data_IF_598537681321
#
_entry.id   IF_598537681321
#
_cell.length_a   1.000
_cell.length_b   1.000
_cell.length_c   1.000
_cell.angle_alpha   90.00
_cell.angle_beta   90.00
_cell.angle_gamma   90.00
#
_symmetry.space_group_name_H-M   'P 1'
#
loop_
_entity.id
_entity.type
_entity.pdbx_description
1 polymer ?
#
# COMPACT_ATOMS: atom_id res chain seq x y z
N UNK A 1 43.60 -46.53 33.22
CA UNK A 1 42.21 -47.74 32.71
C UNK A 1 41.43 -47.76 33.54
N UNK A 2 40.42 -46.71 33.15
CA UNK A 2 38.84 -46.99 34.45
C UNK A 2 37.65 -47.29 33.41
N UNK A 3 36.94 -48.60 34.18
CA UNK A 3 36.10 -49.05 33.70
C UNK A 3 34.39 -48.49 34.06
N UNK A 4 33.88 -48.09 32.82
CA UNK A 4 32.90 -47.19 32.89
C UNK A 4 31.69 -48.56 32.90
N UNK A 5 31.21 -49.28 33.81
CA UNK A 5 29.92 -49.89 34.02
C UNK A 5 28.54 -49.41 32.71
N UNK A 6 28.60 -50.12 32.57
CA UNK A 6 27.00 -49.88 31.71
C UNK A 6 25.66 -50.08 32.98
N UNK A 7 25.02 -48.95 33.00
CA UNK A 7 23.61 -49.27 33.40
C UNK A 7 22.77 -49.34 32.82
N UNK A 8 22.41 -50.17 32.71
CA UNK A 8 21.12 -50.39 31.59
C UNK A 8 19.99 -49.82 32.48
N UNK A 9 19.21 -48.85 31.50
CA UNK A 9 18.19 -48.00 31.97
C UNK A 9 16.92 -48.81 31.08
N UNK A 10 16.43 -50.03 31.84
CA UNK A 10 14.83 -50.80 31.41
C UNK A 10 13.63 -49.32 31.50
N UNK A 11 13.23 -49.35 30.45
CA UNK A 11 11.86 -49.25 30.45
C UNK A 11 11.00 -48.21 30.74
N UNK A 12 11.35 -47.66 29.35
CA UNK A 12 10.38 -46.03 29.07
C UNK A 12 9.92 -46.39 27.95
N UNK A 13 7.97 -47.24 27.94
CA UNK A 13 7.56 -47.34 26.34
C UNK A 13 7.54 -45.71 25.69
N UNK A 14 8.53 -45.92 24.80
CA UNK A 14 8.11 -44.71 23.57
C UNK A 14 6.66 -44.38 23.73
N UNK A 15 6.38 -43.11 23.53
CA UNK A 15 4.97 -42.76 22.97
C UNK A 15 4.63 -43.08 21.54
N UNK A 16 4.00 -44.48 20.72
CA UNK A 16 3.45 -44.95 20.13
C UNK A 16 3.20 -43.42 19.27
N UNK A 17 4.32 -43.05 18.30
CA UNK A 17 3.88 -42.15 17.07
C UNK A 17 2.68 -42.39 16.23
N UNK A 18 1.23 -41.80 16.96
CA UNK A 18 0.20 -42.49 15.69
C UNK A 18 0.69 -41.74 14.51
N UNK A 19 0.23 -43.43 13.90
CA UNK A 19 0.76 -43.13 12.42
C UNK A 19 0.24 -42.33 11.75
N UNK A 20 0.41 -41.06 11.26
CA UNK A 20 -0.48 -39.97 10.62
C UNK A 20 -0.89 -41.09 9.18
N UNK A 21 -2.29 -41.10 8.52
CA UNK A 21 -2.70 -41.50 7.93
C UNK A 21 -1.74 -41.12 6.45
N UNK A 22 -0.99 -41.56 5.68
CA UNK A 22 -0.79 -40.65 4.25
C UNK A 22 -1.59 -39.91 3.78
N UNK A 23 -1.20 -38.76 3.53
CA UNK A 23 -1.53 -37.51 3.09
C UNK A 23 -1.85 -38.10 1.97
N UNK A 24 -2.90 -37.63 0.99
CA UNK A 24 -3.21 -37.90 -0.28
C UNK A 24 -2.77 -37.18 -1.01
N UNK A 25 -1.10 -36.80 -1.23
CA UNK A 25 -0.90 -35.68 -2.17
C UNK A 25 -1.15 -35.55 -3.61
N UNK A 26 -1.80 -36.41 -3.94
CA UNK A 26 -2.23 -35.71 -5.29
C UNK A 26 -3.58 -35.16 -5.07
N UNK A 27 -4.71 -35.13 -4.06
CA UNK A 27 -5.79 -34.53 -3.72
C UNK A 27 -5.04 -32.89 -3.16
N UNK A 28 -3.83 -32.88 -2.84
CA UNK A 28 -3.35 -31.84 -2.43
C UNK A 28 -2.80 -30.64 -3.28
N UNK A 29 -2.38 -31.47 -4.27
CA UNK A 29 -1.88 -30.62 -5.69
C UNK A 29 -2.80 -30.83 -6.31
N UNK A 30 -4.24 -31.38 -6.74
CA UNK A 30 -5.60 -31.03 -6.91
C UNK A 30 -6.15 -29.73 -6.57
N UNK A 31 -6.26 -29.95 -5.23
CA UNK A 31 -6.92 -28.44 -4.60
C UNK A 31 -6.10 -27.34 -4.83
N UNK A 32 -4.65 -27.17 -4.39
CA UNK A 32 -4.33 -26.25 -5.47
C UNK A 32 -4.24 -25.36 -6.49
N UNK A 33 -4.26 -26.34 -7.29
CA UNK A 33 -4.13 -26.27 -8.82
C UNK A 33 -5.78 -25.73 -8.63
N UNK A 34 -6.24 -26.28 -8.62
CA UNK A 34 -8.36 -26.20 -8.30
C UNK A 34 -8.44 -24.26 -7.98
N UNK A 35 -7.71 -24.29 -7.09
CA UNK A 35 -7.99 -22.82 -6.03
C UNK A 35 -7.56 -22.14 -7.09
N UNK A 36 -6.62 -22.17 -7.64
CA UNK A 36 -5.40 -21.21 -8.22
C UNK A 36 -6.18 -20.86 -9.84
N UNK A 37 -6.61 -21.70 -10.39
CA UNK A 37 -7.56 -21.99 -11.57
C UNK A 37 -9.02 -21.00 -11.46
N UNK A 38 -9.44 -21.78 -10.54
CA UNK A 38 -11.03 -21.10 -10.22
C UNK A 38 -10.50 -19.41 -9.54
N UNK A 39 -9.83 -19.07 -9.21
CA UNK A 39 -9.59 -17.31 -8.92
C UNK A 39 -9.59 -16.62 -10.12
N UNK A 40 -8.51 -17.78 -11.33
CA UNK A 40 -8.24 -17.06 -13.12
C UNK A 40 -9.02 -16.78 -13.36
N UNK A 41 -10.13 -17.81 -13.21
CA UNK A 41 -11.07 -17.86 -14.20
C UNK A 41 -11.99 -17.03 -13.97
N UNK A 42 -12.04 -16.56 -12.58
CA UNK A 42 -13.35 -15.70 -11.89
C UNK A 42 -12.95 -14.31 -12.54
N UNK A 43 -11.75 -13.80 -11.49
CA UNK A 43 -11.06 -12.72 -11.78
C UNK A 43 -10.29 -12.20 -13.12
N UNK A 44 -9.92 -13.23 -13.65
CA UNK A 44 -8.82 -12.53 -14.96
C UNK A 44 -9.66 -11.75 -15.79
N UNK A 45 -11.16 -12.50 -16.18
CA UNK A 45 -12.24 -11.38 -17.17
C UNK A 45 -12.23 -10.05 -16.95
N UNK A 46 -12.11 -9.23 -15.58
CA UNK A 46 -11.57 -8.09 -14.44
C UNK A 46 -10.37 -7.76 -14.59
N UNK A 47 -9.33 -8.27 -15.13
CA UNK A 47 -7.91 -7.18 -15.36
C UNK A 47 -7.68 -6.87 -16.61
N UNK A 48 -7.33 -5.89 -16.55
CA UNK A 48 -7.41 -4.76 -17.94
C UNK A 48 -6.02 -4.18 -17.51
N UNK A 49 -5.24 -4.16 -18.64
CA UNK A 49 -4.40 -3.59 -19.22
C UNK A 49 -4.75 -2.15 -19.41
N UNK A 50 -3.18 -0.99 -18.70
CA UNK A 50 -3.52 -0.19 -18.55
C UNK A 50 -2.70 1.08 -19.11
N UNK A 51 -2.56 1.24 -20.85
CA UNK A 51 -1.49 2.33 -21.23
C UNK A 51 -2.00 3.62 -21.18
N UNK A 52 -0.70 4.04 -20.98
CA UNK A 52 -0.51 6.14 -20.59
C UNK A 52 0.20 6.15 -21.66
N UNK A 53 -0.60 7.50 -22.37
CA UNK A 53 0.16 8.20 -23.43
C UNK A 53 1.32 8.35 -22.95
N UNK A 54 2.65 9.48 -23.78
CA UNK A 54 3.51 10.01 -23.85
C UNK A 54 3.43 10.95 -22.55
N UNK A 55 4.05 10.92 -22.04
CA UNK A 55 3.91 12.37 -20.94
C UNK A 55 4.31 14.11 -21.37
N UNK A 56 5.02 14.25 -22.52
CA UNK A 56 4.95 14.85 -23.89
C UNK A 56 4.80 14.94 -25.17
N UNK A 57 5.18 15.85 -25.86
CA UNK A 57 4.77 15.75 -27.25
C UNK A 57 6.15 14.91 -27.74
N UNK A 58 7.09 14.78 -26.86
CA UNK A 58 8.74 13.65 -27.41
C UNK A 58 8.02 12.21 -28.10
N UNK A 59 8.10 12.32 -29.03
CA UNK A 59 8.55 10.90 -29.96
C UNK A 59 9.23 9.57 -29.07
N UNK A 60 10.15 10.16 -28.72
CA UNK A 60 11.11 9.26 -27.97
C UNK A 60 10.37 8.78 -26.14
N UNK A 61 9.48 9.72 -26.01
CA UNK A 61 9.12 9.20 -24.67
C UNK A 61 8.19 8.10 -24.76
N UNK A 62 8.47 7.28 -24.12
CA UNK A 62 7.53 5.87 -24.23
C UNK A 62 6.69 5.99 -23.06
N UNK A 63 5.01 6.02 -23.30
CA UNK A 63 4.11 5.80 -22.11
C UNK A 63 4.13 4.56 -20.88
N UNK A 64 3.32 4.94 -20.15
CA UNK A 64 3.69 3.97 -18.89
C UNK A 64 2.81 2.66 -19.51
N UNK A 65 3.33 1.23 -18.60
CA UNK A 65 2.50 0.65 -18.58
C UNK A 65 1.99 -0.30 -17.12
N UNK A 66 1.06 -0.46 -17.17
CA UNK A 66 0.25 -1.41 -15.91
C UNK A 66 -0.93 -2.54 -15.82
N UNK A 67 -1.15 -2.90 -15.28
CA UNK A 67 -2.30 -3.38 -15.30
C UNK A 67 -3.34 -3.08 -13.72
N UNK A 68 -4.73 -2.96 -14.26
CA UNK A 68 -5.79 -2.36 -13.31
C UNK A 68 -6.66 -3.53 -13.44
N UNK A 69 -8.01 -3.35 -12.28
CA UNK A 69 -8.90 -4.31 -11.61
C UNK A 69 -10.31 -3.65 -11.98
N UNK A 70 -11.37 -4.32 -13.12
CA UNK A 70 -12.62 -3.49 -13.06
C UNK A 70 -13.29 -4.20 -11.45
N UNK A 71 -13.51 -2.91 -10.99
CA UNK A 71 -14.61 -3.15 -9.45
C UNK A 71 -16.28 -2.79 -9.67
N UNK A 72 -16.51 -2.38 -10.96
CA UNK A 72 -18.18 -2.29 -10.62
C UNK A 72 -18.16 -2.56 -12.23
N UNK A 73 -19.43 -2.78 -12.95
CA UNK A 73 -20.11 -2.93 -13.90
C UNK A 73 -19.95 -2.09 -14.51
N UNK A 74 -20.45 -0.66 -14.24
CA UNK A 74 -20.45 0.73 -15.18
C UNK A 74 -18.90 1.16 -15.09
N UNK A 75 -17.71 0.33 -15.31
CA UNK A 75 -16.49 0.83 -15.80
C UNK A 75 -15.79 1.36 -14.77
N UNK A 76 -15.78 1.55 -13.33
CA UNK A 76 -14.74 1.50 -12.09
C UNK A 76 -13.41 0.82 -12.19
N UNK A 77 -12.36 1.41 -12.47
CA UNK A 77 -10.94 0.41 -12.61
C UNK A 77 -10.25 1.55 -11.64
N UNK A 78 -9.81 0.17 -10.65
CA UNK A 78 -8.58 0.76 -9.71
C UNK A 78 -7.03 0.29 -10.43
N UNK A 79 -6.41 1.29 -10.27
CA UNK A 79 -4.86 1.27 -10.26
C UNK A 79 -3.85 1.82 -9.62
N UNK A 80 -2.43 1.57 -9.88
CA UNK A 80 -1.60 2.52 -8.69
C UNK A 80 -1.11 4.10 -9.32
N UNK A 81 -1.54 4.81 -8.63
CA UNK A 81 -0.89 6.81 -8.98
C UNK A 81 0.23 6.71 -10.01
N UNK A 82 1.24 5.81 -9.60
CA UNK A 82 2.50 5.93 -10.39
C UNK A 82 2.45 5.33 -11.93
N UNK A 83 1.53 4.54 -12.17
CA UNK A 83 1.00 3.60 -13.29
C UNK A 83 0.30 4.74 -14.90
N UNK A 84 -0.46 5.68 -13.86
CA UNK A 84 -0.94 6.76 -14.27
C UNK A 84 -0.43 7.69 -14.30
N UNK A 85 0.48 8.24 -13.48
CA UNK A 85 1.46 9.06 -13.60
C UNK A 85 1.31 10.72 -13.77
N UNK A 86 1.46 11.35 -14.34
CA UNK A 86 0.66 12.76 -15.47
C UNK A 86 0.09 12.29 -16.75
N UNK A 87 -0.06 11.43 -17.18
CA UNK A 87 -0.70 10.77 -18.78
C UNK A 87 -1.92 11.73 -19.06
N UNK A 88 -2.33 12.07 -20.26
CA UNK A 88 -3.44 12.85 -20.37
C UNK A 88 -4.16 11.46 -20.84
N UNK A 89 -3.39 10.48 -21.67
CA UNK A 89 -4.49 9.67 -22.45
C UNK A 89 -4.07 8.00 -21.60
N UNK A 90 -5.46 7.78 -21.54
CA UNK A 90 -5.42 6.28 -20.96
C UNK A 90 -6.36 5.51 -21.64
N UNK A 91 -5.94 4.44 -22.11
CA UNK A 91 -6.29 3.22 -22.74
C UNK A 91 -6.39 2.19 -21.84
N UNK A 92 -7.50 1.58 -21.51
CA UNK A 92 -7.93 -0.05 -21.32
C UNK A 92 -7.67 -1.05 -22.24
N UNK A 93 -7.33 -2.08 -21.91
CA UNK A 93 -7.46 -3.08 -23.34
C UNK A 93 -7.43 -4.36 -22.13
N UNK A 94 -9.02 -5.27 -22.38
CA UNK A 94 -9.43 -6.52 -21.62
C UNK A 94 -8.58 -7.92 -22.29
N UNK A 95 -8.62 -9.07 -21.78
CA UNK A 95 -8.29 -10.01 -22.09
C UNK A 95 -8.58 -10.47 -23.59
N UNK A 96 -9.65 -9.79 -24.03
CA UNK A 96 -10.05 -10.01 -25.52
C UNK A 96 -9.50 -9.37 -26.46
N UNK A 97 -8.62 -8.61 -26.20
CA UNK A 97 -8.01 -7.09 -26.82
C UNK A 97 -8.68 -5.99 -27.02
N UNK A 98 -10.06 -5.65 -27.18
CA UNK A 98 -10.98 -5.00 -26.80
C UNK A 98 -10.43 -3.26 -26.16
N UNK A 99 -10.29 -2.49 -26.83
CA UNK A 99 -9.30 -0.85 -26.58
C UNK A 99 -10.51 -0.21 -25.86
N UNK A 100 -10.93 0.04 -24.93
CA UNK A 100 -11.36 1.41 -24.36
C UNK A 100 -10.76 2.59 -23.71
N UNK A 101 -10.94 3.75 -24.11
CA UNK A 101 -10.10 4.94 -23.48
C UNK A 101 -10.85 4.99 -21.79
N UNK A 102 -10.14 5.80 -21.16
CA UNK A 102 -10.76 5.65 -20.10
C UNK A 102 -10.08 7.34 -19.24
N UNK A 103 -10.90 8.11 -18.22
CA UNK A 103 -10.25 9.34 -17.84
C UNK A 103 -9.83 9.05 -16.21
N UNK A 104 -9.27 9.61 -15.55
CA UNK A 104 -9.07 9.58 -14.23
C UNK A 104 -10.00 10.70 -13.35
N UNK A 105 -10.66 9.57 -11.94
CA UNK A 105 -11.82 10.15 -11.55
C UNK A 105 -10.89 10.70 -9.72
N UNK A 106 -10.14 10.21 -9.55
CA UNK A 106 -8.79 10.99 -8.54
C UNK A 106 -7.68 10.10 -8.88
N UNK A 107 -6.90 10.65 -8.03
CA UNK A 107 -5.70 10.25 -7.94
C UNK A 107 -5.01 10.38 -6.59
N UNK A 108 -4.46 9.25 -5.77
CA UNK A 108 -3.70 9.23 -4.07
C UNK A 108 -2.39 8.94 -4.31
N UNK A 109 -1.63 9.64 -4.71
CA UNK A 109 -0.03 9.22 -4.32
C UNK A 109 0.53 8.92 -3.08
N UNK A 110 -0.17 9.03 -2.10
CA UNK A 110 -0.18 8.87 -0.55
C UNK A 110 0.09 7.01 -0.53
N UNK A 111 -1.12 6.94 -1.18
CA UNK A 111 -1.64 5.48 -1.04
C UNK A 111 -1.17 4.47 -2.43
N UNK A 112 -0.53 5.62 -3.56
CA UNK A 112 -0.06 5.03 -4.70
C UNK A 112 -1.53 3.94 -5.33
N UNK A 113 -2.75 4.80 -5.36
CA UNK A 113 -3.82 4.41 -5.90
C UNK A 113 -4.40 5.61 -7.07
N UNK A 114 -4.85 4.78 -7.81
CA UNK A 114 -5.75 5.22 -8.72
C UNK A 114 -6.87 4.84 -9.17
N UNK A 115 -8.19 5.66 -9.12
CA UNK A 115 -9.23 5.41 -9.69
C UNK A 115 -9.49 6.05 -11.11
N UNK A 116 -10.25 5.10 -12.15
CA UNK A 116 -10.16 5.53 -13.81
C UNK A 116 -11.52 5.12 -13.51
N UNK A 117 -12.49 5.55 -14.68
CA UNK A 117 -13.67 5.38 -15.48
C UNK A 117 -13.33 4.83 -17.17
N UNK A 118 -13.99 3.98 -17.61
CA UNK A 118 -13.76 3.34 -18.88
C UNK A 118 -15.05 4.09 -18.96
N UNK A 119 -14.71 4.74 -20.63
CA UNK A 119 -15.36 5.52 -21.61
C UNK A 119 -16.55 4.53 -22.07
N UNK A 120 -18.18 4.69 -21.93
CA UNK A 120 -18.90 4.15 -22.90
C UNK A 120 -19.33 2.69 -21.87
N UNK A 121 -18.13 2.42 -20.82
CA UNK A 121 -18.37 1.15 -20.44
C UNK A 121 -19.80 0.54 -20.13
N UNK A 122 -19.95 -0.96 -20.54
CA UNK A 122 -21.11 -1.45 -19.57
C UNK A 122 -20.86 -2.58 -19.46
N UNK A 123 -22.03 -2.99 -18.64
CA UNK A 123 -22.13 -4.43 -18.56
C UNK A 123 -20.68 -5.38 -18.45
N UNK A 124 -19.49 -4.45 -17.31
CA UNK A 124 -18.15 -5.62 -17.63
C UNK A 124 -17.89 -6.19 -16.75
N UNK A 125 -17.08 -7.33 -17.18
CA UNK A 125 -16.47 -7.89 -15.84
C UNK A 125 -15.95 -8.08 -14.90
N UNK A 126 -16.26 -7.95 -13.91
CA UNK A 126 -15.61 -6.91 -12.59
C UNK A 126 -15.14 -8.27 -11.27
N UNK A 127 -14.88 -7.31 -10.53
CA UNK A 127 -14.13 -8.18 -9.50
C UNK A 127 -14.56 -7.51 -7.95
N UNK A 128 -15.14 -8.21 -6.85
CA UNK A 128 -15.48 -7.60 -5.90
C UNK A 128 -14.55 -7.62 -4.85
N UNK A 129 -14.14 -6.07 -4.00
CA UNK A 129 -12.88 -5.93 -3.02
C UNK A 129 -13.31 -7.04 -1.59
N UNK A 130 -12.07 -7.92 -1.48
CA UNK A 130 -12.27 -8.39 0.20
C UNK A 130 -12.02 -7.25 1.46
N UNK A 131 -11.98 -8.39 2.48
CA UNK A 131 -11.90 -7.36 3.49
C UNK A 131 -10.20 -8.23 3.97
N UNK A 132 -9.05 -7.35 3.49
CA UNK A 132 -7.95 -7.50 3.97
C UNK A 132 -7.62 -7.73 5.46
N UNK A 133 -8.64 -7.12 6.34
CA UNK A 133 -8.27 -7.37 7.70
C UNK A 133 -8.45 -8.69 8.27
N UNK A 134 -9.16 -9.42 7.28
CA UNK A 134 -9.33 -10.68 7.91
C UNK A 134 -8.19 -11.86 7.59
N UNK A 135 -7.13 -11.57 6.67
CA UNK A 135 -6.22 -12.30 6.35
C UNK A 135 -4.94 -12.51 7.62
N UNK A 136 -4.44 -13.36 6.93
CA UNK A 136 -3.73 -14.49 7.78
C UNK A 136 -2.54 -14.87 7.02
N UNK A 137 -1.70 -14.99 8.10
CA UNK A 137 0.31 -15.18 7.43
C UNK A 137 -0.38 -16.71 6.83
N UNK A 138 0.68 -17.19 5.77
CA UNK A 138 0.26 -18.20 5.21
C UNK A 138 -0.99 -18.52 4.80
N UNK A 139 -1.79 -17.50 4.39
CA UNK A 139 -2.79 -17.63 3.30
C UNK A 139 -2.85 -17.70 2.04
N UNK A 140 -2.94 -18.91 1.32
CA UNK A 140 -2.84 -18.54 -0.52
C UNK A 140 -3.38 -17.24 -0.77
N UNK A 141 -2.65 -16.73 -1.90
CA UNK A 141 -2.69 -15.86 -2.48
C UNK A 141 -2.73 -15.81 -4.18
N UNK A 142 -3.06 -15.31 -5.22
CA UNK A 142 -2.89 -14.97 -6.29
C UNK A 142 -2.72 -13.57 -7.09
N UNK A 143 -1.29 -13.73 -7.32
CA UNK A 143 -1.19 -12.40 -7.73
C UNK A 143 -1.82 -12.05 -9.75
N UNK A 144 -2.32 -11.53 -10.21
CA UNK A 144 -2.76 -11.05 -11.30
C UNK A 144 -2.42 -9.90 -12.22
N UNK A 145 -2.03 -10.48 -13.54
CA UNK A 145 -1.41 -9.09 -14.24
C UNK A 145 -1.94 -8.91 -15.64
N UNK A 146 -1.48 -8.11 -16.25
CA UNK A 146 -1.80 -8.01 -18.00
C UNK A 146 -1.28 -7.84 -18.56
N UNK A 147 0.53 -7.93 -18.65
CA UNK A 147 1.42 -6.66 -19.34
C UNK A 147 1.09 -6.91 -20.25
N UNK A 148 0.95 -7.90 -21.02
CA UNK A 148 1.08 -7.72 -22.34
C UNK A 148 0.03 -7.57 -23.75
N UNK A 149 -1.48 -7.79 -22.60
CA UNK A 149 -2.94 -7.31 -22.72
C UNK A 149 -3.48 -8.33 -23.97
N UNK A 150 -2.88 -9.60 -23.96
CA UNK A 150 -3.08 -11.00 -24.66
C UNK A 150 -3.50 -11.92 -23.74
N UNK A 151 -2.67 -12.07 -22.80
CA UNK A 151 -2.86 -13.40 -21.83
C UNK A 151 -2.75 -12.49 -20.45
N UNK A 152 -3.58 -13.09 -19.29
CA UNK A 152 -3.52 -12.66 -17.93
C UNK A 152 -2.04 -13.43 -17.27
N UNK A 153 -0.93 -12.53 -16.66
CA UNK A 153 0.03 -13.50 -16.39
C UNK A 153 -0.49 -13.23 -14.44
N UNK A 154 -0.26 -14.96 -14.13
CA UNK A 154 -0.80 -15.12 -13.12
C UNK A 154 0.41 -15.81 -12.26
N UNK A 155 0.37 -15.15 -11.21
CA UNK A 155 1.59 -16.13 -9.99
C UNK A 155 0.67 -16.19 -8.34
N UNK A 156 1.16 -17.54 -8.15
CA UNK A 156 0.58 -17.99 -7.05
C UNK A 156 1.76 -17.92 -5.24
N UNK A 157 1.46 -17.10 -4.65
CA UNK A 157 2.08 -17.73 -3.03
C UNK A 157 1.32 -17.63 -1.85
N UNK A 158 1.83 -16.72 -1.03
CA UNK A 158 1.13 -16.71 0.22
C UNK A 158 1.28 -15.26 0.96
N UNK A 159 0.31 -14.93 1.74
CA UNK A 159 0.53 -13.83 2.59
C UNK A 159 2.01 -13.90 3.54
N UNK A 160 2.64 -13.81 3.47
CA UNK A 160 4.04 -13.49 4.25
C UNK A 160 4.31 -12.66 5.15
N UNK A 161 3.77 -11.56 4.96
CA UNK A 161 3.34 -10.40 6.17
C UNK A 161 2.26 -9.38 6.16
N UNK A 162 1.53 -9.04 7.30
CA UNK A 162 0.52 -7.99 7.07
C UNK A 162 1.29 -6.32 8.05
N UNK A 163 0.61 -5.70 7.84
CA UNK A 163 0.83 -4.30 8.47
C UNK A 163 2.30 -3.85 8.29
N UNK A 164 2.65 -3.80 7.46
CA UNK A 164 4.21 -3.76 7.27
C UNK A 164 3.82 -2.15 6.42
N UNK A 165 5.20 -1.51 6.72
CA UNK A 165 5.37 0.14 5.93
C UNK A 165 6.22 -0.14 5.05
N UNK A 166 5.71 0.40 4.07
CA UNK A 166 7.49 0.43 2.76
C UNK A 166 7.60 1.81 2.28
N UNK A 167 8.89 2.10 1.71
CA UNK A 167 8.41 2.94 0.09
C UNK A 167 8.55 2.86 -0.59
N UNK A 168 7.78 3.89 -1.34
CA UNK A 168 6.98 3.81 -2.71
C UNK A 168 8.03 4.41 -3.82
N UNK A 169 7.80 4.08 -4.91
CA UNK A 169 8.91 5.13 -6.12
C UNK A 169 8.86 5.76 -6.16
N UNK A 170 7.70 6.77 -5.50
CA UNK A 170 7.75 8.11 -5.31
C UNK A 170 8.97 8.89 -3.72
N UNK A 171 9.37 7.77 -3.05
CA UNK A 171 9.64 8.53 -2.30
C UNK A 171 8.53 8.62 -0.68
N UNK A 172 6.89 8.09 -0.74
CA UNK A 172 6.00 8.22 -0.05
C UNK A 172 6.09 6.66 1.05
N UNK A 173 5.77 6.69 2.12
CA UNK A 173 5.81 5.55 3.00
C UNK A 173 4.21 5.04 2.61
N UNK A 174 4.21 3.83 2.30
CA UNK A 174 2.80 2.76 1.61
C UNK A 174 2.81 2.36 3.49
N UNK A 175 1.93 2.88 4.09
CA UNK A 175 1.41 2.28 4.71
C UNK A 175 0.31 0.51 4.98
N UNK A 176 0.61 -0.19 6.02
CA UNK A 176 -0.86 -1.09 5.99
C UNK A 176 -0.28 -2.02 4.67
N UNK A 177 0.56 -2.46 4.19
CA UNK A 177 0.68 -3.11 3.06
C UNK A 177 0.84 -4.64 3.67
N UNK A 178 0.26 -5.29 2.02
CA UNK A 178 0.34 -6.95 2.50
C UNK A 178 1.69 -7.59 1.51
N UNK A 179 2.59 -7.83 2.61
CA UNK A 179 3.58 -8.90 1.91
C UNK A 179 3.45 -9.87 0.72
N UNK A 180 3.56 -10.41 0.44
CA UNK A 180 3.62 -11.92 -0.54
C UNK A 180 5.13 -12.12 -1.33
N UNK A 181 5.09 -13.55 -1.30
CA UNK A 181 5.70 -13.69 -1.78
C UNK A 181 5.99 -14.20 -3.20
N UNK A 182 4.28 -14.15 -3.90
CA UNK A 182 3.92 -14.54 -5.63
C UNK A 182 4.58 -13.34 -6.01
N UNK A 183 5.23 -14.08 -7.34
CA UNK A 183 6.24 -13.18 -7.80
C UNK A 183 5.08 -12.04 -8.44
N UNK A 184 5.89 -10.38 -8.79
CA UNK A 184 5.45 -9.39 -9.11
C UNK A 184 6.45 -8.91 -9.98
N UNK A 185 6.22 -8.99 -11.67
CA UNK A 185 6.70 -8.91 -12.54
C UNK A 185 6.22 -6.99 -12.92
N UNK A 186 7.29 -6.74 -13.69
CA UNK A 186 6.95 -5.29 -14.44
C UNK A 186 5.56 -5.42 -15.40
N UNK A 187 4.65 -4.61 -14.95
CA UNK A 187 4.03 -4.70 -15.36
C UNK A 187 2.01 -5.22 -14.93
N UNK A 188 2.28 -5.88 -13.95
CA UNK A 188 1.42 -6.29 -12.66
C UNK A 188 0.69 -5.13 -11.69
N UNK A 189 1.84 -4.43 -11.54
CA UNK A 189 1.71 -3.07 -10.95
C UNK A 189 0.10 -2.91 -11.07
N UNK A 190 -0.64 -2.48 -10.27
CA UNK A 190 -2.05 -2.26 -10.22
C UNK A 190 -3.31 -3.07 -10.71
N UNK A 191 -3.02 -4.43 -10.71
CA UNK A 191 -3.11 -5.23 -10.73
C UNK A 191 -3.55 -6.03 -9.37
N UNK A 192 -4.99 -7.14 -9.59
CA UNK A 192 -5.03 -7.40 -7.82
C UNK A 192 -4.37 -8.38 -7.29
N UNK A 193 -4.36 -8.17 -6.24
CA UNK A 193 -3.89 -9.59 -5.20
C UNK A 193 -5.27 -10.11 -4.72
N UNK A 194 -5.62 -11.03 -5.28
CA UNK A 194 -6.38 -12.05 -4.94
C UNK A 194 -6.66 -13.52 -4.07
N UNK A 195 -7.33 -13.52 -3.08
CA UNK A 195 -7.55 -14.82 -2.31
C UNK A 195 -8.20 -15.84 -2.60
N UNK A 196 -8.42 -17.05 -2.35
CA UNK A 196 -8.47 -18.32 -2.86
C UNK A 196 -10.28 -18.45 -3.11
N UNK A 197 -11.04 -17.26 -2.61
CA UNK A 197 -12.06 -16.79 -2.30
C UNK A 197 -12.45 -16.49 -3.81
N UNK A 198 -11.81 -15.94 -4.47
CA UNK A 198 -11.82 -14.53 -5.61
C UNK A 198 -12.22 -13.67 -5.18
N UNK A 199 -11.88 -13.01 -4.36
CA UNK A 199 -11.71 -11.82 -3.65
C UNK A 199 -10.76 -10.99 -3.79
N UNK A 200 -10.93 -9.61 -4.55
CA UNK A 200 -9.62 -8.85 -4.79
C UNK A 200 -9.23 -8.08 -2.85
N UNK A 201 -7.66 -8.89 -2.32
CA UNK A 201 -7.79 -7.99 -1.07
C UNK A 201 -6.77 -6.88 -0.97
N UNK A 202 -6.15 -7.07 -2.58
CA UNK A 202 -4.70 -5.99 -2.21
C UNK A 202 -5.16 -5.57 -3.85
N UNK A 203 -3.52 -4.79 -3.70
CA UNK A 203 -3.93 -3.64 -5.27
C UNK A 203 -1.68 -4.07 -5.55
N UNK A 204 -1.90 -4.60 -6.47
CA UNK A 204 -0.23 -4.57 -6.57
C UNK A 204 0.72 -4.00 -6.90
N UNK A 205 1.85 -3.04 -6.36
CA UNK A 205 2.48 -2.36 -6.53
C UNK A 205 3.71 -2.08 -6.26
N UNK A 206 4.74 -2.44 -5.45
CA UNK A 206 6.04 -2.53 -5.74
C UNK A 206 6.68 -4.20 -5.23
N UNK A 207 7.66 -4.12 -5.58
CA UNK A 207 8.90 -4.92 -5.45
C UNK A 207 10.17 -4.52 -5.00
N UNK A 208 10.88 -5.03 -3.83
CA UNK A 208 12.37 -4.41 -3.69
C UNK A 208 12.86 -4.69 -4.63
N UNK A 209 13.69 -3.40 -5.16
CA UNK A 209 14.48 -3.90 -5.94
C UNK A 209 15.98 -5.27 -5.37
N UNK A 210 16.57 -6.13 -6.05
CA UNK A 210 17.40 -6.65 -5.64
C UNK A 210 16.84 -8.17 -4.62
N UNK A 211 15.72 -8.11 -4.16
CA UNK A 211 15.18 -9.04 -3.16
C UNK A 211 14.30 -9.68 -3.85
N UNK A 212 14.62 -11.43 -3.99
CA UNK A 212 13.43 -11.90 -4.48
C UNK A 212 12.53 -12.15 -3.68
N UNK A 213 11.42 -12.42 -4.03
CA UNK A 213 10.07 -12.89 -3.21
C UNK A 213 9.57 -12.20 -1.92
N UNK A 214 9.72 -10.81 -2.26
CA UNK A 214 9.49 -9.71 -1.34
C UNK A 214 8.73 -8.66 -2.39
N UNK A 215 7.21 -9.11 -2.76
CA UNK A 215 6.51 -8.33 -3.03
C UNK A 215 5.45 -7.63 -2.04
N UNK A 216 4.67 -6.69 -2.36
CA UNK A 216 3.94 -5.70 -1.74
C UNK A 216 2.73 -5.57 -2.73
N UNK A 217 1.30 -5.70 -1.63
CA UNK A 217 0.12 -4.92 -2.05
C UNK A 217 -0.47 -4.31 -1.46
N UNK A 218 -1.04 -2.74 -2.08
CA UNK A 218 -1.78 -2.18 -0.90
C UNK A 218 -2.82 -2.59 -0.44
N UNK A 219 -3.39 -2.36 0.96
CA UNK A 219 -4.61 -3.71 1.06
C UNK A 219 -6.32 -3.01 0.53
N UNK A 220 -6.82 -3.82 0.28
CA UNK A 220 -8.26 -3.89 0.19
C UNK A 220 -8.76 -2.77 0.79
N UNK A 221 -8.95 -2.98 2.12
CA UNK A 221 -9.85 -1.95 2.71
C UNK A 221 -8.97 -0.37 2.83
N UNK A 222 -7.82 -0.16 2.47
CA UNK A 222 -6.91 1.01 2.04
C UNK A 222 -7.28 1.12 0.45
N UNK A 223 -7.81 0.43 -0.29
CA UNK A 223 -8.11 0.62 -1.27
C UNK A 223 -9.69 0.82 -1.80
N UNK A 224 -10.48 0.60 -0.31
CA UNK A 224 -12.27 0.94 -0.48
C UNK A 224 -12.26 2.16 0.44
N UNK A 225 -11.20 2.59 0.93
CA UNK A 225 -11.46 3.82 1.76
C UNK A 225 -10.95 5.07 0.29
N UNK A 226 -9.73 4.90 0.17
CA UNK A 226 -9.49 5.97 -1.44
C UNK A 226 -10.75 5.83 -2.01
N UNK A 227 -11.16 4.96 -2.74
CA UNK A 227 -12.27 4.92 -3.66
C UNK A 227 -13.50 5.40 -2.74
N UNK A 228 -13.73 5.53 -1.62
CA UNK A 228 -15.24 6.19 -0.99
C UNK A 228 -14.78 7.67 -0.60
N UNK A 229 -13.58 7.64 -0.91
CA UNK A 229 -13.19 9.53 -0.93
C UNK A 229 -13.49 10.13 -2.69
N UNK A 230 -12.49 9.53 -2.88
CA UNK A 230 -12.37 9.55 -4.81
C UNK A 230 -13.99 9.65 -5.53
N UNK A 231 -14.83 9.14 -5.45
CA UNK A 231 -16.16 9.29 -5.45
C UNK A 231 -16.83 10.05 -5.14
N UNK A 232 -16.78 10.80 -3.50
CA UNK A 232 -17.36 11.46 -2.89
C UNK A 232 -16.79 13.07 -3.33
N UNK A 233 -15.78 12.84 -2.92
CA UNK A 233 -14.68 14.42 -3.20
C UNK A 233 -13.63 14.70 -4.35
N UNK A 234 -13.57 13.77 -4.96
CA UNK A 234 -12.64 13.69 -6.26
C UNK A 234 -11.10 13.53 -6.14
N UNK A 235 -10.76 13.48 -4.31
CA UNK A 235 -9.22 13.35 -3.78
C UNK A 235 -9.84 12.86 -2.65
N UNK A 236 -8.46 12.41 -2.29
CA UNK A 236 -8.65 11.55 -0.73
C UNK A 236 -8.25 12.63 0.22
N UNK A 237 -9.19 13.48 1.15
CA UNK A 237 -9.01 14.43 2.08
C UNK A 237 -7.75 14.17 3.15
N UNK A 238 -7.03 15.09 3.05
CA UNK A 238 -5.78 14.59 4.87
C UNK A 238 -5.98 16.16 5.28
N UNK A 239 -5.98 15.93 6.87
CA UNK A 239 -5.36 17.21 7.32
C UNK A 239 -3.77 17.41 7.01
N UNK A 240 -3.21 18.98 6.77
CA UNK A 240 -2.36 19.82 6.49
C UNK A 240 -2.02 20.51 7.18
N UNK A 241 -0.77 20.78 7.49
CA UNK A 241 -0.32 22.09 8.54
C UNK A 241 0.74 22.63 7.59
N UNK A 242 1.48 22.39 6.69
CA UNK A 242 1.92 23.50 5.66
C UNK A 242 3.92 23.54 6.04
N UNK A 243 4.13 22.21 6.40
CA UNK A 243 5.31 22.11 6.64
C UNK A 243 6.37 20.42 5.95
N UNK A 244 7.59 21.16 5.33
CA UNK A 244 8.61 20.19 5.04
C UNK A 244 9.38 19.61 6.09
N UNK A 245 9.55 18.23 5.92
CA UNK A 245 10.41 17.90 6.87
C UNK A 245 11.04 16.30 6.73
N UNK A 246 12.29 16.18 7.84
CA UNK A 246 12.42 14.64 7.43
C UNK A 246 12.54 14.05 8.99
N UNK A 247 12.69 12.89 9.02
CA UNK A 247 12.93 11.96 9.92
C UNK A 247 14.44 12.53 10.64
N UNK A 248 14.80 12.76 12.07
CA UNK A 248 15.84 12.87 12.54
C UNK A 248 15.93 12.47 13.83
N UNK A 249 17.57 12.14 13.95
CA UNK A 249 17.73 11.81 15.78
C UNK A 249 17.73 12.76 16.68
N UNK A 250 17.73 12.56 17.52
CA UNK A 250 16.95 13.41 18.82
C UNK A 250 18.30 13.27 19.67
N UNK A 251 19.61 14.52 19.62
CA UNK A 251 20.41 14.25 20.86
C UNK A 251 19.85 13.50 22.15
N UNK A 252 20.62 12.60 22.78
CA UNK A 252 20.27 12.46 24.12
C UNK A 252 20.64 13.74 25.51
N UNK A 253 21.13 14.52 25.17
CA UNK A 253 21.13 15.46 26.14
C UNK A 253 20.08 16.40 26.40
N UNK A 254 19.53 16.40 24.36
CA UNK A 254 18.23 17.47 24.56
C UNK A 254 16.99 16.91 24.78
N UNK A 255 17.11 15.02 24.66
CA UNK A 255 15.90 14.08 25.22
C UNK A 255 15.58 14.63 26.81
N UNK A 256 17.08 13.89 27.32
CA UNK A 256 16.76 13.95 28.55
C UNK A 256 16.59 15.23 29.59
N UNK A 257 16.92 16.55 28.94
CA UNK A 257 16.38 17.95 29.38
C UNK A 257 14.96 18.57 29.06
N UNK A 258 14.54 17.74 28.14
CA UNK A 258 12.97 18.20 27.54
C UNK A 258 12.10 16.89 28.34
N UNK A 259 13.08 16.12 29.01
CA UNK A 259 11.97 14.75 29.26
C UNK A 259 10.97 13.78 28.55
N UNK A 260 11.64 13.60 27.17
CA UNK A 260 11.09 13.07 26.45
C UNK A 260 11.63 11.65 26.11
N UNK A 261 11.14 10.79 25.73
CA UNK A 261 11.42 9.75 25.84
C UNK A 261 12.18 8.79 24.06
N UNK A 262 11.65 9.81 23.33
CA UNK A 262 11.58 9.88 21.51
C UNK A 262 12.96 9.75 21.32
N UNK A 263 13.72 8.83 20.74
CA UNK A 263 14.95 8.86 20.22
C UNK A 263 15.22 9.86 19.07
N UNK A 264 14.52 9.46 17.81
CA UNK A 264 13.81 10.52 16.64
C UNK A 264 12.87 11.21 16.77
N UNK A 265 12.70 12.10 15.73
CA UNK A 265 11.64 12.66 15.74
C UNK A 265 11.33 13.59 14.32
N UNK A 266 10.47 14.08 13.90
CA UNK A 266 9.96 15.11 12.46
C UNK A 266 10.69 16.23 12.64
N UNK A 267 11.68 15.99 11.92
CA UNK A 267 12.63 17.65 12.02
C UNK A 267 12.09 18.73 10.69
N UNK A 268 11.55 19.96 10.77
CA UNK A 268 10.66 20.77 10.10
C UNK A 268 12.20 21.44 9.18
N UNK A 269 12.26 21.13 8.08
CA UNK A 269 12.88 21.89 7.37
C UNK A 269 12.59 23.05 6.96
N UNK A 270 10.98 22.80 6.01
CA UNK A 270 10.84 24.43 5.78
C UNK A 270 9.06 24.29 6.22
N UNK A 271 8.48 25.30 6.43
CA UNK A 271 7.23 25.93 7.42
C UNK A 271 6.87 26.64 5.98
N UNK A 272 5.48 27.19 5.76
CA UNK A 272 4.89 27.34 4.65
C UNK A 272 4.57 28.90 5.45
N UNK A 273 5.27 30.19 4.86
CA UNK A 273 4.85 31.86 5.32
C UNK A 273 3.08 31.85 5.75
N UNK A 274 2.25 31.07 4.91
CA UNK A 274 0.96 31.35 5.51
C UNK A 274 0.14 29.81 6.17
N UNK A 275 0.75 29.21 6.03
CA UNK A 275 0.22 27.88 6.53
C UNK A 275 0.20 27.91 8.29
N UNK A 276 -0.94 26.72 8.27
CA UNK A 276 -1.34 26.76 9.72
C UNK A 276 -0.09 26.38 10.80
N UNK A 277 1.13 25.75 10.06
CA UNK A 277 2.12 25.51 11.21
C UNK A 277 2.69 27.07 11.50
N UNK A 278 2.88 28.39 10.18
CA UNK A 278 3.37 29.42 10.67
C UNK A 278 2.43 30.30 11.72
N UNK A 279 0.88 30.11 11.33
CA UNK A 279 0.58 30.67 12.07
C UNK A 279 0.56 30.15 13.67
N UNK A 280 0.83 28.76 14.02
CA UNK A 280 0.63 28.53 15.27
C UNK A 280 2.08 28.74 15.43
N UNK A 281 3.14 29.35 15.03
CA UNK A 281 4.62 29.72 15.15
C UNK A 281 5.26 28.82 15.46
N UNK A 282 5.00 27.82 14.50
CA UNK A 282 6.47 26.35 13.96
C UNK A 282 7.27 27.25 13.52
N UNK A 283 8.56 26.24 13.22
CA UNK A 283 9.78 27.40 12.80
C UNK A 283 10.54 26.21 12.00
N UNK A 284 11.01 26.45 11.09
CA UNK A 284 12.00 25.94 10.50
C UNK A 284 13.39 24.76 11.67
N UNK A 285 13.61 24.19 11.57
CA UNK A 285 14.75 23.54 13.04
C UNK A 285 14.25 23.40 14.05
N UNK A 286 12.48 22.92 14.26
CA UNK A 286 11.89 22.30 15.26
C UNK A 286 11.89 21.05 15.00
N UNK A 287 11.63 20.05 16.25
CA UNK A 287 11.97 18.85 15.77
C UNK A 287 10.26 18.01 16.61
N UNK A 288 9.18 17.35 15.91
CA UNK A 288 8.31 17.51 16.06
C UNK A 288 8.16 15.76 17.07
N UNK A 289 7.69 16.14 18.50
CA UNK A 289 8.08 14.50 19.08
C UNK A 289 6.75 14.04 19.49
N UNK A 290 5.44 14.99 19.57
CA UNK A 290 3.81 14.33 19.82
C UNK A 290 2.89 15.34 18.89
N UNK A 291 2.24 14.89 18.95
CA UNK A 291 1.05 15.38 18.17
C UNK A 291 -0.14 14.77 18.47
N UNK A 292 -0.91 15.26 19.13
CA UNK A 292 -2.57 14.77 19.82
C UNK A 292 -2.33 13.65 21.02
N UNK A 293 -1.43 13.59 21.40
CA UNK A 293 -1.09 12.70 22.32
C UNK A 293 -0.45 11.61 21.95
N UNK A 294 0.22 11.31 20.27
CA UNK A 294 0.49 10.56 19.65
C UNK A 294 1.97 10.69 19.50
N UNK A 295 2.77 10.04 20.03
CA UNK A 295 4.35 9.93 19.76
C UNK A 295 4.69 10.15 18.41
N UNK A 296 5.68 10.82 18.06
CA UNK A 296 6.18 11.15 16.53
C UNK A 296 7.39 10.80 16.67
N UNK A 297 7.65 9.79 16.27
CA UNK A 297 9.09 9.08 16.29
C UNK A 297 9.88 9.20 14.67
N UNK A 298 9.22 10.39 13.76
CA UNK A 298 9.30 10.60 12.40
C UNK A 298 8.30 11.30 11.69
N UNK A 299 8.92 11.34 10.38
CA UNK A 299 7.61 12.24 9.38
C UNK A 299 6.43 11.40 9.10
N UNK A 300 7.02 9.92 8.81
CA UNK A 300 5.57 8.91 8.74
C UNK A 300 4.62 9.08 9.40
N UNK A 301 5.08 9.35 10.80
CA UNK A 301 4.29 9.06 11.70
C UNK A 301 3.57 10.66 12.04
N UNK A 302 4.06 11.77 11.87
CA UNK A 302 2.64 12.92 11.30
C UNK A 302 2.64 12.56 9.97
N UNK A 303 2.87 12.18 9.19
CA UNK A 303 1.62 12.07 8.27
C UNK A 303 0.65 11.28 8.64
N UNK A 304 0.69 10.29 9.13
CA UNK A 304 -0.08 9.40 9.55
C UNK A 304 -1.44 10.25 10.46
N UNK A 305 -0.50 10.58 11.29
CA UNK A 305 -1.45 11.21 12.61
C UNK A 305 -2.31 12.66 11.92
N UNK A 306 -1.68 13.11 11.01
CA UNK A 306 -2.73 14.32 10.42
C UNK A 306 -4.03 13.25 8.91
N UNK A 307 -4.38 12.64 9.71
CA UNK A 307 -5.84 12.11 8.63
C UNK A 307 -6.89 13.27 8.68
N UNK A 308 -7.94 12.62 7.86
CA UNK A 308 -9.01 13.27 7.68
C UNK A 308 -9.91 13.92 8.65
N UNK A 309 -9.90 13.07 10.05
CA UNK A 309 -10.82 13.48 11.11
C UNK A 309 -9.94 14.09 11.94
N UNK A 310 -8.76 15.07 11.90
CA UNK A 310 -8.33 16.06 12.67
C UNK A 310 -8.58 17.72 11.28
N UNK A 311 -9.21 17.40 10.24
CA UNK A 311 -9.20 18.49 9.65
C UNK A 311 -9.90 19.59 10.32
N UNK A 312 -9.94 20.80 10.52
CA UNK A 312 -10.79 22.05 11.11
C UNK A 312 -10.34 21.67 12.98
N UNK A 313 -9.91 20.58 13.37
CA UNK A 313 -9.46 20.12 14.87
C UNK A 313 -8.19 21.19 15.32
N UNK A 314 -8.46 21.63 16.97
CA UNK A 314 -7.49 22.00 17.51
C UNK A 314 -6.14 20.86 18.03
N UNK A 315 -5.59 20.75 17.73
CA UNK A 315 -4.33 19.59 18.09
C UNK A 315 -3.53 20.15 18.84
N UNK A 316 -3.16 19.65 20.04
CA UNK A 316 -1.98 19.59 20.84
C UNK A 316 -0.18 19.05 20.11
N UNK A 317 0.78 20.05 20.06
CA UNK A 317 1.65 19.38 19.44
C UNK A 317 2.80 19.84 20.19
N UNK A 318 4.31 19.32 20.44
CA UNK A 318 4.88 18.80 21.31
C UNK A 318 6.24 18.91 20.05
N UNK A 319 7.12 20.52 20.70
CA UNK A 319 7.95 20.07 19.47
C UNK A 319 9.12 20.17 20.61
N UNK A 320 10.33 19.71 20.32
CA UNK A 320 11.75 20.65 20.82
C UNK A 320 12.27 21.58 20.22
N UNK A 321 12.43 23.01 20.41
CA UNK A 321 13.09 24.17 20.15
C UNK A 321 14.40 24.99 20.96
N UNK A 322 15.40 24.46 19.87
CA UNK A 322 16.98 24.65 20.51
C UNK A 322 17.00 23.34 21.68
N UNK A 323 16.51 22.46 21.77
CA UNK A 323 16.85 21.37 22.87
C UNK A 323 15.79 21.66 24.00
N UNK A 324 14.91 22.70 24.24
CA UNK A 324 13.46 23.04 24.84
C UNK A 324 12.08 22.16 24.69
N UNK A 325 11.48 21.71 25.14
CA UNK A 325 10.29 21.16 25.06
C UNK A 325 8.99 22.40 24.66
N UNK A 326 8.53 22.55 23.92
CA UNK A 326 7.64 23.61 23.53
C UNK A 326 6.09 23.25 22.99
N UNK A 327 4.88 23.21 24.27
CA UNK A 327 3.62 22.96 23.70
C UNK A 327 2.95 24.01 22.48
N UNK A 328 2.25 24.01 20.99
CA UNK A 328 1.84 24.00 20.23
C UNK A 328 0.57 23.75 19.82
N UNK A 329 -0.20 24.88 20.11
CA UNK A 329 -2.07 24.53 19.44
C UNK A 329 -1.76 24.88 17.76
N UNK A 330 -1.91 23.54 17.24
CA UNK A 330 -2.50 23.75 15.39
C UNK A 330 -3.44 23.50 15.21
N UNK A 331 -4.01 23.98 14.14
CA UNK A 331 -5.28 23.87 13.72
C UNK A 331 -5.33 22.97 12.28
N UNK A 332 -5.05 21.86 11.90
CA UNK A 332 -4.60 22.14 10.73
C UNK A 332 -5.75 22.23 9.42
N UNK A 333 -5.61 22.38 8.22
CA UNK A 333 -6.83 22.67 7.29
C UNK A 333 -6.67 21.17 6.24
N UNK A 334 -7.92 21.00 5.51
CA UNK A 334 -7.79 20.20 4.30
C UNK A 334 -6.79 20.95 3.23
N UNK A 335 -5.88 19.48 3.08
CA UNK A 335 -4.97 19.53 2.15
C UNK A 335 -6.08 19.53 0.90
N UNK A 336 -5.78 20.50 0.10
CA UNK A 336 -6.06 20.79 -1.23
C UNK A 336 -5.28 20.26 -2.64
N UNK A 337 -5.75 18.98 -3.26
CA UNK A 337 -4.55 18.85 -4.37
C UNK A 337 -4.33 20.10 -4.94
N UNK A 338 -2.97 19.76 -6.20
CA UNK A 338 -2.85 20.91 -6.58
C UNK A 338 -3.00 20.67 -7.65
N UNK A 339 -3.56 22.05 -8.16
CA UNK A 339 -4.67 21.74 -9.43
C UNK A 339 -3.93 21.04 -10.72
N UNK A 340 -4.62 19.48 -11.57
CA UNK A 340 -4.07 19.42 -12.16
C UNK A 340 -3.78 20.55 -13.61
N UNK A 341 -2.75 20.85 -13.75
CA UNK A 341 -2.27 21.75 -15.10
C UNK A 341 -3.39 20.97 -16.32
N UNK A 342 -3.88 21.77 -17.19
CA UNK A 342 -5.31 21.67 -17.73
C UNK A 342 -4.73 21.06 -19.57
#
# INVERSE_FOLDING_TARGET
MLDFASTRFDGVPSPQAAEQAPVNDQALLDAYSNAVIGVTDRVGPAVVRVETGPKTRNPRERGGLGSGIVISPDGLVLTNSHVVGSAREIRLRDIEGFITDAHVLGVDPDTDLALLRADGARDLRYAALGNSKTLRRGQLVVAIGNPLGFESTVTAGVVSALGRSIRSVSGRTLEDVIQTDAALNPGNSGGPLVSSSAEVIGINTAIINGAQGICFAVASNTAQFVLSEIIRHGYVRRAYIGVSGQTAPIPRRHAVVAGVENKMGALLIQVEPDGPAAQAGLLPGDVVVKLDGVEINGVDDLIRVLDRDRIGKKLAMEVLRLGRLRAIDIHPVERKPAARAG
#
